data_IF_573477574404
#
_entry.id   IF_573477574404
#
_cell.length_a   1.000
_cell.length_b   1.000
_cell.length_c   1.000
_cell.angle_alpha   90.00
_cell.angle_beta   90.00
_cell.angle_gamma   90.00
#
_symmetry.space_group_name_H-M   'P 1'
#
loop_
_entity.id
_entity.type
_entity.pdbx_description
1 polymer ?
#
# COMPACT_ATOMS: atom_id res chain seq x y z
N UNK A 1 21.26 -41.77 8.24
CA UNK A 1 20.40 -42.45 8.61
C UNK A 1 19.66 -43.34 9.83
N UNK A 2 20.42 -43.16 10.56
CA UNK A 2 20.20 -43.73 12.29
C UNK A 2 19.65 -42.80 12.72
N UNK A 3 18.95 -41.44 12.37
CA UNK A 3 18.12 -40.55 13.03
C UNK A 3 16.69 -40.47 12.22
N UNK A 4 17.24 -41.13 10.54
CA UNK A 4 15.72 -40.99 9.65
C UNK A 4 14.91 -42.65 9.81
N UNK A 5 15.68 -43.34 10.80
CA UNK A 5 15.29 -44.44 10.99
C UNK A 5 14.72 -44.36 12.52
N UNK A 6 14.90 -43.51 13.08
CA UNK A 6 14.67 -43.83 14.59
C UNK A 6 15.52 -44.46 15.59
N UNK A 7 16.77 -44.77 15.05
CA UNK A 7 17.65 -45.22 16.32
C UNK A 7 18.61 -44.46 16.76
N UNK A 8 18.72 -43.41 17.39
CA UNK A 8 19.23 -42.40 18.16
C UNK A 8 18.11 -42.59 19.35
N UNK A 9 18.74 -42.35 20.22
CA UNK A 9 18.02 -42.10 21.57
C UNK A 9 18.27 -40.22 21.94
N UNK A 10 17.42 -40.43 22.53
CA UNK A 10 16.86 -39.01 22.62
C UNK A 10 17.53 -37.83 22.70
N UNK A 11 18.56 -37.86 23.68
CA UNK A 11 19.93 -37.33 23.91
C UNK A 11 20.95 -36.65 22.55
N UNK A 12 21.02 -38.01 21.92
CA UNK A 12 21.37 -38.05 20.61
C UNK A 12 20.46 -37.04 19.81
N UNK A 13 19.33 -37.59 19.71
CA UNK A 13 18.38 -36.60 18.47
C UNK A 13 18.31 -35.14 18.87
N UNK A 14 18.50 -34.97 20.30
CA UNK A 14 18.14 -33.45 21.01
C UNK A 14 19.53 -32.55 20.01
N UNK A 15 20.62 -33.02 20.22
CA UNK A 15 22.26 -32.65 19.75
C UNK A 15 22.37 -32.48 18.54
N UNK A 16 21.45 -33.33 17.84
CA UNK A 16 21.49 -33.12 16.29
C UNK A 16 20.46 -32.43 15.63
N UNK A 17 19.34 -31.69 16.47
CA UNK A 17 18.38 -31.22 16.07
C UNK A 17 18.81 -29.83 16.45
N UNK A 18 19.93 -29.54 17.85
CA UNK A 18 20.42 -28.33 17.71
C UNK A 18 21.24 -27.62 16.94
N UNK A 19 22.28 -28.89 16.03
CA UNK A 19 23.18 -28.48 14.49
C UNK A 19 22.17 -28.11 13.96
N UNK A 20 21.29 -29.04 13.65
CA UNK A 20 20.15 -28.20 12.06
C UNK A 20 19.60 -26.92 12.36
N UNK A 21 19.08 -26.50 13.26
CA UNK A 21 18.93 -25.15 14.07
C UNK A 21 19.77 -24.14 13.58
N UNK A 22 21.02 -24.19 13.41
CA UNK A 22 22.47 -23.47 13.61
C UNK A 22 23.69 -23.45 12.59
N UNK A 23 23.27 -24.70 11.53
CA UNK A 23 23.90 -24.97 10.28
C UNK A 23 22.84 -25.07 9.10
N UNK A 24 22.11 -24.51 8.35
CA UNK A 24 21.05 -24.65 7.26
C UNK A 24 21.88 -26.24 6.34
N UNK A 25 23.01 -26.09 6.23
CA UNK A 25 23.80 -27.44 5.47
C UNK A 25 23.57 -28.68 5.85
N UNK A 26 23.56 -28.79 7.74
CA UNK A 26 23.28 -29.60 7.78
C UNK A 26 21.53 -30.42 7.83
N UNK A 27 21.12 -29.65 7.72
CA UNK A 27 19.79 -29.46 7.38
C UNK A 27 19.48 -30.06 6.23
N UNK A 28 20.02 -29.41 5.62
CA UNK A 28 19.83 -29.56 3.75
C UNK A 28 20.04 -31.28 3.24
N UNK A 29 21.36 -31.79 3.76
CA UNK A 29 22.06 -32.92 3.81
C UNK A 29 20.82 -33.52 4.52
N UNK A 30 20.17 -33.69 5.43
CA UNK A 30 19.51 -34.36 6.16
C UNK A 30 17.65 -34.82 5.13
N UNK A 31 17.33 -33.13 4.26
CA UNK A 31 15.97 -33.78 3.83
C UNK A 31 16.96 -34.43 2.29
N UNK A 32 17.62 -34.11 1.92
CA UNK A 32 18.21 -35.14 0.71
C UNK A 32 18.36 -36.73 0.75
N UNK A 33 18.82 -37.13 2.60
CA UNK A 33 18.94 -38.52 2.93
C UNK A 33 17.61 -39.10 3.39
N UNK A 34 16.22 -38.79 3.55
CA UNK A 34 15.27 -38.40 3.67
C UNK A 34 14.25 -38.30 2.47
N UNK A 35 14.62 -38.09 1.14
CA UNK A 35 14.16 -38.18 0.30
C UNK A 35 14.45 -39.25 -0.83
N UNK A 36 15.97 -39.88 -0.59
CA UNK A 36 16.64 -41.10 -0.99
C UNK A 36 15.97 -42.28 -0.20
N UNK A 37 15.55 -42.18 0.90
CA UNK A 37 15.11 -43.22 1.73
C UNK A 37 13.82 -43.61 1.03
N UNK A 38 13.08 -42.58 1.30
CA UNK A 38 11.23 -42.50 0.36
C UNK A 38 11.65 -43.54 -1.03
N UNK A 39 12.24 -42.77 -1.42
CA UNK A 39 12.96 -43.53 -2.72
C UNK A 39 12.90 -45.17 -3.01
N UNK A 40 14.05 -45.79 -2.06
CA UNK A 40 14.47 -46.47 -1.95
C UNK A 40 13.30 -47.61 -1.27
N UNK A 41 12.41 -47.16 -0.83
CA UNK A 41 11.02 -48.00 0.08
C UNK A 41 10.06 -48.06 -0.50
N UNK A 42 9.79 -47.20 -1.60
CA UNK A 42 9.16 -46.79 -3.03
C UNK A 42 9.97 -48.25 -4.25
N UNK A 43 11.06 -48.17 -4.39
CA UNK A 43 11.58 -49.52 -5.02
C UNK A 43 11.73 -50.41 -4.69
N UNK A 44 11.88 -50.62 -3.74
CA UNK A 44 11.83 -51.86 -2.62
C UNK A 44 13.66 -52.95 -2.70
N UNK A 45 13.76 -51.48 -2.43
CA UNK A 45 15.69 -51.66 -2.37
C UNK A 45 15.83 -51.55 -1.09
N UNK A 46 15.10 -51.28 0.07
CA UNK A 46 15.63 -51.37 1.40
C UNK A 46 15.88 -52.32 1.86
N UNK A 47 16.94 -52.97 2.80
CA UNK A 47 17.12 -53.90 3.56
C UNK A 47 16.08 -54.38 4.14
N UNK A 48 15.57 -55.42 4.48
CA UNK A 48 14.39 -56.31 5.39
C UNK A 48 14.28 -55.50 7.27
N UNK A 49 15.43 -55.14 7.45
CA UNK A 49 15.49 -54.53 8.59
C UNK A 49 15.15 -52.62 9.25
N UNK A 50 16.37 -52.56 7.37
CA UNK A 50 15.77 -50.80 7.55
C UNK A 50 14.40 -50.45 6.96
N UNK A 51 13.27 -51.18 6.43
CA UNK A 51 12.38 -51.15 5.79
C UNK A 51 10.83 -51.12 7.24
N UNK A 52 11.74 -52.09 7.89
CA UNK A 52 10.58 -52.28 9.12
C UNK A 52 10.79 -51.27 10.01
N UNK A 53 12.24 -50.52 10.22
CA UNK A 53 11.97 -49.06 11.09
C UNK A 53 11.60 -47.94 10.39
N UNK A 54 11.77 -48.11 8.81
CA UNK A 54 11.22 -47.31 7.92
C UNK A 54 9.41 -47.15 8.53
N UNK A 55 8.81 -48.29 8.25
CA UNK A 55 7.43 -48.35 8.52
C UNK A 55 6.89 -48.38 9.81
N UNK A 56 7.74 -48.06 10.59
CA UNK A 56 7.23 -47.89 12.63
C UNK A 56 6.98 -46.66 12.08
N UNK A 57 8.09 -45.45 11.73
CA UNK A 57 8.20 -43.99 11.73
C UNK A 57 7.48 -43.69 10.98
N UNK A 58 7.02 -44.31 9.81
CA UNK A 58 5.15 -44.24 9.30
C UNK A 58 4.76 -43.85 9.56
N UNK A 59 4.41 -44.75 10.61
CA UNK A 59 3.17 -44.77 11.21
C UNK A 59 3.00 -43.79 12.52
N UNK A 60 4.00 -43.22 12.65
CA UNK A 60 4.13 -41.94 14.04
C UNK A 60 4.30 -40.60 13.35
N UNK A 61 4.90 -40.69 12.17
CA UNK A 61 4.77 -38.91 11.37
C UNK A 61 4.06 -39.16 10.28
N UNK A 62 2.88 -37.75 10.44
CA UNK A 62 1.94 -37.42 9.72
C UNK A 62 2.98 -37.54 8.28
N UNK A 63 3.57 -36.23 8.58
CA UNK A 63 4.87 -35.72 7.32
C UNK A 63 5.20 -36.45 6.64
N UNK A 64 6.21 -38.00 6.70
CA UNK A 64 6.42 -38.83 6.54
C UNK A 64 5.54 -39.69 5.48
N UNK A 65 4.46 -39.65 5.86
CA UNK A 65 3.37 -40.04 5.51
C UNK A 65 3.03 -39.76 4.18
N UNK A 66 2.93 -38.62 4.09
CA UNK A 66 2.27 -37.37 2.97
C UNK A 66 3.52 -37.38 1.91
N UNK A 67 5.06 -36.94 2.46
CA UNK A 67 6.57 -36.96 1.74
C UNK A 67 6.13 -38.52 0.87
N UNK A 68 5.83 -39.59 1.29
CA UNK A 68 5.37 -41.42 0.86
C UNK A 68 4.81 -41.20 -0.36
N UNK A 69 3.33 -40.58 0.19
CA UNK A 69 2.32 -40.38 -0.84
C UNK A 69 2.59 -39.38 -2.26
N UNK A 70 2.98 -38.23 -2.16
CA UNK A 70 3.60 -37.72 -2.78
C UNK A 70 4.77 -38.01 -4.19
N UNK A 71 5.82 -38.82 -3.39
CA UNK A 71 6.87 -39.86 -4.12
C UNK A 71 5.91 -40.39 -5.05
N UNK A 72 5.16 -41.25 -4.25
CA UNK A 72 4.59 -42.64 -5.56
C UNK A 72 3.32 -41.87 -5.92
N UNK A 73 2.74 -41.17 -5.99
CA UNK A 73 2.00 -40.69 -7.49
C UNK A 73 2.68 -39.96 -8.31
N UNK A 74 4.01 -39.23 -8.32
CA UNK A 74 5.16 -38.70 -9.32
C UNK A 74 6.08 -40.00 -9.34
N UNK A 75 6.18 -40.89 -8.87
CA UNK A 75 6.77 -42.37 -9.33
C UNK A 75 5.81 -43.53 -10.08
N UNK A 76 4.84 -43.46 -10.28
CA UNK A 76 3.60 -44.03 -10.27
C UNK A 76 3.30 -43.03 -11.82
N UNK A 77 3.33 -41.80 -12.07
CA UNK A 77 3.22 -40.97 -13.22
C UNK A 77 4.28 -40.85 -14.29
N UNK A 78 5.46 -40.84 -13.27
CA UNK A 78 6.63 -41.49 -14.20
C UNK A 78 6.59 -43.01 -15.30
N UNK A 79 6.23 -44.08 -14.40
CA UNK A 79 6.55 -45.08 -14.42
C UNK A 79 5.20 -45.16 -16.00
N UNK A 80 4.38 -44.44 -15.85
CA UNK A 80 3.24 -44.80 -17.01
C UNK A 80 3.49 -43.92 -18.55
N UNK A 81 4.99 -42.84 -18.35
CA UNK A 81 5.46 -42.59 -19.63
C UNK A 81 6.52 -43.61 -20.18
N UNK A 82 6.94 -44.67 -19.37
CA UNK A 82 8.09 -45.50 -20.10
C UNK A 82 7.59 -46.93 -20.21
N UNK A 83 6.77 -47.79 -20.94
CA UNK A 83 7.12 -48.99 -21.53
C UNK A 83 8.47 -49.05 -22.39
N UNK A 84 9.62 -50.08 -21.52
CA UNK A 84 11.25 -50.08 -21.75
C UNK A 84 10.60 -51.37 -22.71
N UNK A 85 11.20 -51.45 -24.26
CA UNK A 85 11.66 -52.49 -25.15
C UNK A 85 12.74 -53.35 -24.50
N UNK A 86 12.96 -55.14 -24.38
CA UNK A 86 13.55 -55.43 -23.91
C UNK A 86 15.06 -55.81 -24.87
N UNK A 87 16.06 -55.38 -24.44
CA UNK A 87 17.26 -55.71 -25.34
C UNK A 87 18.44 -56.09 -24.40
N UNK A 88 18.81 -57.20 -25.05
CA UNK A 88 19.44 -58.67 -24.36
C UNK A 88 20.76 -57.95 -23.87
N UNK A 89 20.82 -58.28 -22.52
CA UNK A 89 22.68 -58.25 -21.78
C UNK A 89 23.57 -59.46 -22.64
N UNK A 90 24.65 -58.65 -22.81
CA UNK A 90 25.87 -59.49 -23.26
C UNK A 90 27.18 -59.24 -21.67
N UNK A 91 27.69 -60.41 -21.33
CA UNK A 91 27.83 -60.75 -20.42
C UNK A 91 29.86 -60.63 -19.92
N UNK A 92 29.77 -60.26 -18.71
CA UNK A 92 31.79 -60.29 -17.80
C UNK A 92 32.53 -59.91 -18.02
N UNK A 93 32.82 -59.05 -18.19
CA UNK A 93 34.69 -59.34 -17.37
C UNK A 93 35.44 -58.39 -16.02
N UNK A 94 35.92 -59.18 -15.05
CA UNK A 94 35.85 -58.30 -13.70
C UNK A 94 38.22 -58.21 -13.76
N UNK A 95 38.61 -57.28 -13.43
CA UNK A 95 39.37 -57.43 -11.90
C UNK A 95 39.62 -55.63 -11.45
N UNK A 96 40.93 -56.21 -10.76
CA UNK A 96 40.30 -55.11 -9.22
C UNK A 96 40.36 -53.74 -8.72
N UNK A 97 39.92 -53.56 -7.52
CA UNK A 97 40.20 -51.85 -6.98
C UNK A 97 41.01 -51.86 -5.32
N UNK A 98 41.89 -50.31 -5.46
CA UNK A 98 42.26 -50.26 -4.27
C UNK A 98 41.21 -49.26 -3.84
N UNK A 99 41.34 -49.33 -2.23
CA UNK A 99 40.40 -49.11 -0.96
C UNK A 99 40.42 -47.33 -0.97
N UNK A 100 39.10 -47.00 -1.05
CA UNK A 100 38.58 -45.72 -0.68
C UNK A 100 37.29 -45.62 0.24
N UNK A 101 36.64 -44.46 0.45
CA UNK A 101 36.12 -44.35 2.21
C UNK A 101 34.68 -44.89 1.98
N UNK A 102 34.13 -45.59 3.15
CA UNK A 102 33.01 -46.61 3.67
C UNK A 102 32.30 -45.42 3.03
N UNK A 103 31.81 -44.25 3.01
CA UNK A 103 30.58 -43.36 3.10
C UNK A 103 30.52 -44.19 1.43
N UNK A 104 31.72 -43.71 0.43
CA UNK A 104 31.81 -43.65 -0.86
C UNK A 104 31.41 -44.98 -1.45
N UNK A 105 31.10 -46.53 -0.47
CA UNK A 105 30.82 -47.69 -0.94
C UNK A 105 29.19 -47.90 -0.33
N UNK A 106 28.49 -46.77 0.31
CA UNK A 106 27.47 -47.13 -0.23
C UNK A 106 26.97 -46.42 -0.82
N UNK A 107 27.10 -45.05 -1.49
CA UNK A 107 26.19 -44.57 -2.44
C UNK A 107 27.23 -43.98 -3.60
N UNK A 108 28.29 -45.28 -3.90
CA UNK A 108 29.28 -45.07 -4.95
C UNK A 108 29.42 -46.53 -6.07
N UNK A 109 27.97 -46.25 -6.54
CA UNK A 109 28.34 -47.49 -7.39
C UNK A 109 27.19 -46.71 -8.86
N UNK A 110 28.55 -46.01 -9.87
CA UNK A 110 28.41 -45.54 -11.03
C UNK A 110 27.52 -46.56 -11.94
N UNK A 111 25.99 -46.23 -11.95
CA UNK A 111 25.38 -46.42 -13.27
C UNK A 111 26.00 -45.21 -14.21
N UNK A 112 26.91 -46.26 -15.68
CA UNK A 112 26.95 -45.27 -16.48
C UNK A 112 25.56 -44.50 -16.78
N UNK A 113 25.55 -43.04 -16.77
CA UNK A 113 24.25 -42.65 -17.41
C UNK A 113 24.07 -42.55 -18.89
N UNK A 114 23.83 -43.66 -19.45
CA UNK A 114 23.06 -43.66 -20.64
C UNK A 114 22.74 -42.37 -20.79
N UNK A 115 22.93 -41.79 -22.20
CA UNK A 115 22.43 -40.48 -22.57
C UNK A 115 21.18 -39.95 -22.26
N UNK A 116 20.12 -40.88 -21.79
CA UNK A 116 18.84 -40.81 -21.00
C UNK A 116 18.59 -39.87 -20.58
N UNK A 117 19.91 -40.57 -19.71
CA UNK A 117 19.74 -40.10 -17.94
C UNK A 117 20.15 -38.74 -17.47
N UNK A 118 21.36 -38.42 -18.46
CA UNK A 118 21.76 -37.01 -18.45
C UNK A 118 21.17 -36.09 -19.02
N UNK A 119 19.33 -36.39 -19.78
CA UNK A 119 18.85 -36.21 -20.65
C UNK A 119 17.49 -35.65 -19.53
N UNK A 120 17.19 -36.96 -18.65
CA UNK A 120 16.86 -36.64 -17.17
C UNK A 120 16.80 -35.80 -16.17
N UNK A 121 18.03 -35.35 -15.97
CA UNK A 121 18.72 -34.67 -14.98
C UNK A 121 18.54 -32.77 -15.83
N UNK A 122 18.58 -32.82 -17.11
CA UNK A 122 18.67 -31.54 -17.44
C UNK A 122 16.98 -31.25 -17.44
N UNK A 123 16.40 -32.34 -17.74
CA UNK A 123 14.79 -32.09 -17.33
C UNK A 123 14.40 -31.59 -16.43
N UNK A 124 14.74 -32.60 -15.06
CA UNK A 124 14.35 -31.85 -13.80
C UNK A 124 15.05 -30.32 -13.42
N UNK A 125 16.23 -30.48 -13.51
CA UNK A 125 16.97 -28.70 -13.74
C UNK A 125 15.92 -27.71 -14.77
N UNK A 126 15.42 -28.07 -15.66
CA UNK A 126 14.58 -26.91 -16.76
C UNK A 126 13.39 -26.92 -15.90
N UNK A 127 12.57 -27.79 -15.36
CA UNK A 127 11.52 -28.35 -14.91
C UNK A 127 11.10 -27.58 -13.54
N UNK A 128 12.65 -27.65 -12.50
CA UNK A 128 13.12 -26.82 -11.47
C UNK A 128 12.85 -25.70 -11.60
N UNK A 129 13.74 -25.01 -12.57
CA UNK A 129 13.91 -23.65 -12.85
C UNK A 129 12.17 -23.03 -13.64
N UNK A 130 11.81 -24.04 -14.31
CA UNK A 130 10.10 -23.45 -14.50
C UNK A 130 9.36 -23.18 -13.74
N UNK A 131 9.28 -23.68 -12.46
CA UNK A 131 8.81 -23.91 -11.41
C UNK A 131 8.83 -23.00 -10.43
N UNK A 132 10.07 -22.42 -10.27
CA UNK A 132 11.05 -21.68 -10.21
C UNK A 132 10.42 -19.75 -10.96
N UNK A 133 10.36 -20.04 -11.65
CA UNK A 133 10.09 -18.94 -12.27
C UNK A 133 8.45 -18.34 -11.80
N UNK A 134 7.24 -19.77 -12.14
CA UNK A 134 6.21 -19.64 -12.28
C UNK A 134 5.72 -19.29 -10.09
N UNK A 135 7.02 -20.09 -9.31
CA UNK A 135 6.55 -19.54 -7.98
C UNK A 135 6.73 -18.28 -7.94
N UNK A 136 8.12 -17.32 -8.20
CA UNK A 136 8.55 -16.41 -8.18
C UNK A 136 7.07 -15.53 -9.18
N UNK A 137 6.89 -15.73 -9.97
CA UNK A 137 5.93 -14.80 -10.67
C UNK A 137 4.42 -14.46 -9.67
N UNK A 138 3.88 -16.05 -9.47
CA UNK A 138 2.90 -16.23 -8.03
C UNK A 138 3.02 -14.88 -6.81
N UNK A 139 4.74 -15.09 -6.61
CA UNK A 139 5.30 -13.98 -5.37
C UNK A 139 5.06 -12.81 -5.98
N UNK A 140 5.28 -12.39 -7.08
CA UNK A 140 5.25 -11.33 -7.83
C UNK A 140 3.76 -10.64 -7.12
N UNK A 141 2.44 -11.18 -7.64
CA UNK A 141 1.09 -10.71 -7.56
C UNK A 141 0.59 -11.24 -6.44
N UNK A 142 1.36 -11.85 -5.65
CA UNK A 142 1.20 -11.39 -3.75
C UNK A 142 1.71 -10.80 -3.22
N UNK A 143 2.68 -9.69 -4.04
CA UNK A 143 3.42 -8.72 -3.28
C UNK A 143 2.41 -7.63 -3.70
N UNK A 144 2.17 -7.28 -5.56
CA UNK A 144 1.33 -6.35 -5.70
C UNK A 144 -0.07 -6.32 -5.18
N UNK A 145 -0.03 -7.28 -4.29
CA UNK A 145 -1.83 -7.25 -3.68
C UNK A 145 -1.57 -6.56 -2.66
N UNK A 146 -0.45 -7.29 -1.58
CA UNK A 146 -0.17 -6.55 -0.52
C UNK A 146 0.48 -4.81 -1.01
N UNK A 147 0.81 -4.40 -1.99
CA UNK A 147 1.08 -2.97 -1.99
C UNK A 147 0.00 -2.32 -2.60
N UNK A 148 -1.60 -2.72 -2.97
CA UNK A 148 -2.48 -2.77 -3.05
C UNK A 148 -3.38 -1.93 -2.35
N UNK A 149 -3.32 -3.50 -1.22
CA UNK A 149 -4.21 -3.11 0.44
C UNK A 149 -3.62 -1.45 0.96
N UNK A 150 -2.68 -1.66 1.01
CA UNK A 150 -1.78 -0.84 1.96
C UNK A 150 -1.99 0.76 1.33
N UNK A 151 -2.02 0.89 0.20
CA UNK A 151 -2.44 1.86 -0.68
C UNK A 151 -3.67 2.35 -0.53
N UNK A 152 -5.07 1.64 -0.62
CA UNK A 152 -6.21 1.62 -0.12
C UNK A 152 -6.09 2.17 1.41
N UNK A 153 -5.40 1.15 2.57
CA UNK A 153 -5.38 1.84 4.07
C UNK A 153 -5.03 3.52 4.24
N UNK A 154 -4.02 3.66 3.10
CA UNK A 154 -3.48 4.97 3.05
C UNK A 154 -4.47 6.10 2.32
N UNK A 155 -5.04 5.51 1.35
CA UNK A 155 -6.38 6.52 1.02
C UNK A 155 -7.34 6.63 1.81
N UNK A 156 -8.08 5.32 2.60
CA UNK A 156 -8.98 5.55 3.55
C UNK A 156 -8.67 6.65 5.04
N UNK A 157 -7.37 6.56 5.41
CA UNK A 157 -6.77 6.95 6.01
C UNK A 157 -6.75 8.90 5.93
N UNK A 158 -6.22 9.08 4.79
CA UNK A 158 -6.54 10.81 4.10
C UNK A 158 -7.60 10.98 3.76
N UNK A 159 -8.96 9.93 3.69
CA UNK A 159 -10.11 10.73 3.57
C UNK A 159 -10.82 10.97 4.94
N UNK A 160 -10.24 9.75 6.14
CA UNK A 160 -10.47 9.90 7.29
C UNK A 160 -10.22 10.80 7.70
N UNK A 161 -8.73 11.41 7.81
CA UNK A 161 -8.14 12.98 8.64
C UNK A 161 -8.59 13.99 7.46
N UNK A 162 -9.37 14.19 6.10
CA UNK A 162 -10.01 14.90 5.62
C UNK A 162 -11.46 15.31 6.10
N UNK A 163 -12.05 14.39 6.27
CA UNK A 163 -13.33 14.46 6.91
C UNK A 163 -13.66 14.76 8.35
N UNK A 164 -12.27 14.25 9.04
CA UNK A 164 -11.96 15.19 10.61
C UNK A 164 -11.98 16.37 10.66
N UNK A 165 -11.20 16.85 9.47
CA UNK A 165 -11.10 18.17 9.36
C UNK A 165 -11.61 18.87 8.66
N UNK A 166 -12.82 18.68 7.78
CA UNK A 166 -14.33 19.14 7.25
C UNK A 166 -14.91 19.47 8.42
N UNK A 167 -14.93 18.11 9.18
CA UNK A 167 -16.26 18.60 10.62
C UNK A 167 -15.69 19.39 11.66
N UNK A 168 -14.43 19.44 11.96
CA UNK A 168 -13.87 20.71 13.09
C UNK A 168 -13.75 21.97 11.86
N UNK A 169 -13.90 22.28 10.87
CA UNK A 169 -13.89 23.32 10.43
C UNK A 169 -15.42 23.80 10.30
N UNK A 170 -16.55 22.88 10.33
CA UNK A 170 -18.40 22.81 10.40
C UNK A 170 -18.43 23.76 11.92
N UNK A 171 -17.88 23.09 12.71
CA UNK A 171 -17.52 22.91 14.28
C UNK A 171 -17.19 24.56 14.56
N UNK A 172 -15.85 25.09 14.30
CA UNK A 172 -15.43 26.22 14.51
C UNK A 172 -16.23 27.34 13.91
N UNK A 173 -16.89 26.96 13.13
CA UNK A 173 -17.61 27.89 11.72
C UNK A 173 -19.20 28.33 12.94
N UNK A 174 -19.79 27.11 13.36
CA UNK A 174 -20.86 26.88 14.29
C UNK A 174 -20.13 27.89 15.35
N UNK A 175 -19.44 27.58 16.27
CA UNK A 175 -18.96 28.58 17.42
C UNK A 175 -18.99 29.78 17.03
N UNK A 176 -18.07 30.51 15.83
CA UNK A 176 -17.77 31.76 15.49
C UNK A 176 -19.76 32.31 15.06
N UNK A 177 -20.37 31.30 14.48
CA UNK A 177 -21.48 32.04 14.55
C UNK A 177 -22.19 32.43 15.76
N UNK A 178 -22.20 31.62 16.51
CA UNK A 178 -22.82 31.47 18.27
C UNK A 178 -22.71 33.01 18.66
N UNK A 179 -21.19 32.91 19.00
CA UNK A 179 -20.60 33.92 19.30
C UNK A 179 -20.76 35.39 18.61
N UNK A 180 -20.93 35.64 17.83
CA UNK A 180 -21.35 36.41 16.78
C UNK A 180 -22.81 36.60 17.23
N UNK A 181 -23.81 35.89 16.95
CA UNK A 181 -24.92 35.83 17.86
C UNK A 181 -25.45 36.61 19.04
N UNK A 182 -24.87 36.35 19.90
CA UNK A 182 -24.45 36.78 21.48
C UNK A 182 -24.11 37.88 21.40
N UNK A 183 -22.99 38.25 20.59
CA UNK A 183 -22.66 39.16 20.73
C UNK A 183 -23.07 41.00 20.19
N UNK A 184 -23.96 40.46 19.05
CA UNK A 184 -25.45 40.83 18.28
C UNK A 184 -26.23 41.38 19.56
N UNK A 185 -26.65 39.71 20.28
CA UNK A 185 -27.63 40.16 21.44
C UNK A 185 -27.09 41.19 22.27
N UNK A 186 -26.02 40.72 22.71
CA UNK A 186 -25.25 41.75 24.01
C UNK A 186 -25.37 43.33 23.22
N UNK A 187 -24.55 43.40 22.09
CA UNK A 187 -24.98 44.76 21.76
C UNK A 187 -26.27 45.27 21.32
N UNK A 188 -27.51 44.96 21.20
CA UNK A 188 -28.81 45.41 21.21
C UNK A 188 -29.38 45.36 22.35
N UNK A 189 -29.25 44.43 23.51
CA UNK A 189 -29.74 44.69 25.00
C UNK A 189 -29.27 45.98 25.65
N UNK A 190 -27.98 46.20 24.97
CA UNK A 190 -26.80 47.41 25.62
C UNK A 190 -27.39 49.11 25.25
N UNK A 191 -27.73 48.31 23.82
CA UNK A 191 -28.51 49.95 22.97
C UNK A 191 -29.34 50.61 23.75
N UNK A 192 -29.78 51.64 24.50
CA UNK A 192 -30.89 52.29 24.79
C UNK A 192 -31.52 52.57 23.66
N UNK A 193 -32.87 51.91 23.92
CA UNK A 193 -34.13 52.76 22.89
C UNK A 193 -34.17 54.06 22.60
N UNK A 194 -33.31 54.96 22.12
CA UNK A 194 -33.80 55.87 21.92
C UNK A 194 -34.74 56.13 20.74
N UNK A 195 -35.93 56.48 21.10
CA UNK A 195 -36.59 56.86 20.36
C UNK A 195 -36.66 58.22 19.29
N UNK A 196 -34.98 58.41 18.89
CA UNK A 196 -34.75 59.33 17.98
C UNK A 196 -35.07 58.54 16.98
N UNK A 197 -35.37 59.84 15.49
CA UNK A 197 -36.48 59.35 14.22
C UNK A 197 -34.80 59.26 13.45
N UNK A 198 -34.41 57.71 13.33
CA UNK A 198 -33.05 57.38 12.64
C UNK A 198 -32.93 58.04 11.26
N UNK A 199 -32.18 58.98 11.44
CA UNK A 199 -31.64 59.33 10.16
C UNK A 199 -31.04 58.47 9.36
N UNK A 200 -31.86 57.76 7.99
CA UNK A 200 -31.13 56.89 6.93
C UNK A 200 -30.28 57.71 6.81
N UNK A 201 -29.10 56.99 6.50
CA UNK A 201 -28.05 57.63 6.16
C UNK A 201 -27.82 56.33 4.91
N UNK A 202 -28.12 57.19 3.10
CA UNK A 202 -27.54 56.22 2.24
C UNK A 202 -26.16 56.15 2.19
N UNK A 203 -25.46 55.00 1.80
CA UNK A 203 -24.03 54.88 1.36
C UNK A 203 -23.84 54.71 -0.89
N UNK A 204 -23.30 55.27 -0.56
CA UNK A 204 -23.24 55.08 -2.79
C UNK A 204 -22.05 54.94 -2.83
N UNK A 205 -20.98 53.59 -2.73
CA UNK A 205 -19.92 54.08 -3.49
C UNK A 205 -19.54 54.87 -4.94
N UNK A 206 -18.54 55.16 -5.47
CA UNK A 206 -18.48 55.97 -6.55
C UNK A 206 -17.33 55.32 -7.22
N UNK A 207 -17.18 54.60 -8.77
CA UNK A 207 -15.69 54.43 -9.29
C UNK A 207 -15.52 55.66 -9.90
N UNK A 208 -13.78 55.91 -10.19
CA UNK A 208 -13.84 57.08 -10.63
C UNK A 208 -13.37 56.95 -12.21
N UNK A 209 -14.24 57.91 -13.15
CA UNK A 209 -13.98 58.13 -14.22
C UNK A 209 -15.52 57.70 -14.98
N UNK A 210 -16.90 57.32 -14.15
CA UNK A 210 -17.74 57.57 -14.71
C UNK A 210 -18.64 58.41 -14.64
N UNK A 211 -19.28 58.55 -15.84
CA UNK A 211 -20.26 59.16 -16.55
C UNK A 211 -21.76 58.95 -16.30
N UNK A 212 -22.29 60.06 -16.08
CA UNK A 212 -24.18 59.35 -15.96
C UNK A 212 -24.47 59.05 -17.27
N UNK A 213 -24.06 59.07 -18.80
CA UNK A 213 -24.47 58.13 -19.45
C UNK A 213 -24.07 57.20 -20.27
N UNK A 214 -22.71 56.66 -19.62
CA UNK A 214 -22.22 55.83 -20.25
C UNK A 214 -22.07 54.40 -19.33
N UNK A 215 -23.12 54.05 -18.89
CA UNK A 215 -22.98 52.81 -18.19
C UNK A 215 -22.90 52.33 -17.34
N UNK A 216 -22.70 53.02 -16.17
CA UNK A 216 -21.89 53.20 -15.04
C UNK A 216 -22.55 53.73 -13.81
N UNK A 217 -23.48 54.72 -13.39
CA UNK A 217 -23.55 55.17 -12.60
C UNK A 217 -24.76 54.35 -11.53
N UNK A 218 -24.84 53.99 -10.92
CA UNK A 218 -26.29 53.39 -9.56
C UNK A 218 -26.85 54.52 -9.55
N UNK A 219 -28.37 54.26 -9.92
CA UNK A 219 -28.91 55.70 -9.84
C UNK A 219 -30.12 55.53 -8.24
N UNK A 220 -29.77 56.45 -7.34
CA UNK A 220 -29.98 55.88 -5.90
C UNK A 220 -31.39 57.06 -5.82
N UNK A 221 -32.26 56.64 -5.50
CA UNK A 221 -33.54 57.49 -5.74
C UNK A 221 -34.07 57.90 -4.16
N UNK A 222 -33.68 59.21 -4.09
CA UNK A 222 -33.75 60.43 -2.83
C UNK A 222 -35.29 59.67 -2.17
N UNK A 223 -35.79 58.96 -1.12
CA UNK A 223 -36.82 59.25 -0.04
C UNK A 223 -36.85 60.11 0.60
N UNK A 224 -37.93 60.87 0.97
CA UNK A 224 -37.99 62.25 2.31
C UNK A 224 -38.09 61.02 3.44
N UNK A 225 -37.44 60.35 3.75
CA UNK A 225 -36.79 59.56 4.68
C UNK A 225 -35.23 59.82 4.51
N UNK A 226 -34.60 59.72 3.88
CA UNK A 226 -33.15 59.68 4.11
C UNK A 226 -32.86 61.12 4.23
N UNK A 227 -32.32 61.71 5.44
CA UNK A 227 -31.49 62.58 5.90
C UNK A 227 -30.43 62.93 5.79
N UNK A 228 -29.12 62.38 5.57
CA UNK A 228 -28.13 62.48 4.58
C UNK A 228 -27.68 60.71 3.85
N UNK A 229 -26.61 61.25 3.13
CA UNK A 229 -26.14 60.86 1.66
C UNK A 229 -24.50 60.50 1.62
N UNK A 230 -24.35 59.49 2.43
CA UNK A 230 -22.61 59.03 2.52
C UNK A 230 -22.12 59.01 1.19
N UNK A 231 -20.75 59.35 0.61
CA UNK A 231 -20.25 59.31 -0.88
C UNK A 231 -18.79 59.15 -1.09
N UNK A 232 -18.20 57.76 -1.00
CA UNK A 232 -17.17 57.31 -1.27
C UNK A 232 -16.60 56.85 -2.68
N UNK A 233 -15.67 57.95 -3.02
CA UNK A 233 -14.92 57.49 -4.16
C UNK A 233 -13.68 56.59 -4.29
N UNK A 234 -13.76 55.52 -4.82
CA UNK A 234 -12.04 55.06 -4.38
C UNK A 234 -11.18 55.78 -5.59
N UNK A 235 -10.04 56.28 -5.30
CA UNK A 235 -9.31 57.18 -6.11
C UNK A 235 -7.92 56.31 -6.29
N UNK A 236 -7.74 55.37 -7.12
CA UNK A 236 -6.57 54.04 -7.51
C UNK A 236 -5.61 55.74 -8.03
N UNK A 237 -4.09 55.59 -7.58
CA UNK A 237 -2.91 56.56 -7.46
C UNK A 237 -3.07 57.66 -7.42
N UNK A 238 -3.10 58.16 -5.95
CA UNK A 238 -3.58 59.61 -5.98
C UNK A 238 -2.59 60.63 -5.95
N UNK A 239 -1.91 60.90 -6.89
CA UNK A 239 -0.93 61.71 -7.37
C UNK A 239 -1.27 63.47 -7.08
N UNK A 240 -2.51 63.48 -6.14
CA UNK A 240 -3.41 64.93 -6.13
C UNK A 240 -3.05 64.56 -4.66
N UNK A 241 -2.83 66.10 -3.57
CA UNK A 241 -3.28 65.93 -2.46
C UNK A 241 -4.12 66.34 -1.59
N UNK A 242 -5.01 67.17 -3.22
CA UNK A 242 -6.27 67.63 -2.21
C UNK A 242 -7.41 67.87 -3.66
N UNK A 243 -8.92 66.88 -3.10
CA UNK A 243 -9.55 67.28 -4.17
C UNK A 243 -11.10 68.30 -3.76
N UNK A 244 -11.56 68.38 -4.99
CA UNK A 244 -12.82 69.09 -4.82
C UNK A 244 -14.25 68.48 -5.13
N UNK A 245 -15.07 68.46 -4.38
CA UNK A 245 -16.76 67.87 -4.74
C UNK A 245 -17.42 68.94 -5.01
N UNK A 246 -18.18 69.00 -6.12
CA UNK A 246 -19.11 69.84 -6.71
C UNK A 246 -20.63 69.38 -6.59
N UNK A 247 -21.80 69.21 -6.29
CA UNK A 247 -23.43 68.65 -6.60
C UNK A 247 -24.17 70.06 -7.51
N UNK A 248 -24.47 69.51 -8.53
CA UNK A 248 -25.17 70.35 -9.36
C UNK A 248 -26.64 69.66 -9.81
N UNK A 249 -27.96 69.83 -10.18
CA UNK A 249 -28.83 69.58 -10.69
C UNK A 249 -28.31 69.44 -12.12
N UNK A 250 -29.53 68.73 -13.02
CA UNK A 250 -29.32 68.74 -14.44
C UNK A 250 -29.19 69.80 -14.73
N UNK A 251 -30.21 71.29 -14.23
CA UNK A 251 -30.08 72.52 -15.16
C UNK A 251 -28.69 72.90 -15.53
N UNK A 252 -27.75 72.51 -14.15
CA UNK A 252 -26.08 73.17 -14.23
C UNK A 252 -26.21 73.99 -13.01
N UNK A 253 -27.12 74.22 -11.91
CA UNK A 253 -26.58 75.01 -11.05
C UNK A 253 -26.20 74.38 -9.80
N UNK A 254 -25.12 74.87 -8.94
CA UNK A 254 -24.42 74.29 -8.14
C UNK A 254 -25.54 74.26 -6.66
N UNK A 255 -25.70 72.85 -6.05
CA UNK A 255 -26.02 73.24 -5.03
C UNK A 255 -25.18 72.91 -3.87
N UNK A 256 -24.13 72.40 -4.16
CA UNK A 256 -23.30 71.90 -2.95
C UNK A 256 -22.03 72.32 -3.20
N UNK A 257 -20.85 72.31 -2.99
CA UNK A 257 -19.77 72.34 -3.00
C UNK A 257 -18.70 72.17 -1.53
N UNK A 258 -17.48 71.27 -1.51
CA UNK A 258 -17.10 71.13 -0.99
C UNK A 258 -15.25 70.94 -1.60
N UNK A 259 -14.53 72.01 -1.25
CA UNK A 259 -13.42 71.81 -1.15
C UNK A 259 -12.50 71.35 -0.40
N UNK A 260 -11.16 70.82 -0.67
CA UNK A 260 -9.82 70.50 0.20
C UNK A 260 -10.25 69.01 0.94
N UNK A 261 -10.90 68.27 -0.21
CA UNK A 261 -11.09 66.71 0.78
C UNK A 261 -9.86 65.99 0.56
N UNK A 262 -9.69 65.21 1.42
CA UNK A 262 -8.10 64.37 1.44
C UNK A 262 -8.63 62.94 1.27
N UNK A 263 -7.89 62.38 0.40
CA UNK A 263 -8.07 60.70 0.56
C UNK A 263 -8.11 60.58 1.74
N UNK A 264 -8.52 59.73 2.50
CA UNK A 264 -8.45 58.65 4.19
C UNK A 264 -7.98 57.16 3.42
N UNK A 265 -6.90 56.59 4.28
CA UNK A 265 -6.39 55.08 3.16
C UNK A 265 -7.60 54.48 4.58
N UNK A 266 -8.70 53.36 3.75
CA UNK A 266 -8.92 52.22 4.38
C UNK A 266 -8.02 51.86 4.80
N UNK A 267 -8.30 51.41 5.82
CA UNK A 267 -7.42 49.97 6.55
C UNK A 267 -8.40 48.77 6.04
N UNK A 268 -7.93 48.13 5.56
CA UNK A 268 -8.83 46.79 5.58
C UNK A 268 -8.31 45.78 6.27
#
# INVERSE_FOLDING_TARGET
MRYLLGELSEQEKASLEERFFSDDQEFEELEVAETELIDQYLADELSPGDRTLFEKRLVTSPRLVERVRISRILASRLASFGEPQPVSTVRDEVVPTPTLPWWRKLFGSQTLLSPAFAAALVLILVAGVALAIVWSRYRSESQRLAAETQQRVELERQIAELKSRSDQLDQDLQQAIREREEALAKFHSQSPQTDEPLSHIATLFLMPGAVRSAGGGKDLPLSSEISAVDLDLDVSDSDYSSYAATVQTPEGKVVARKPNLKPIQSRG
#
